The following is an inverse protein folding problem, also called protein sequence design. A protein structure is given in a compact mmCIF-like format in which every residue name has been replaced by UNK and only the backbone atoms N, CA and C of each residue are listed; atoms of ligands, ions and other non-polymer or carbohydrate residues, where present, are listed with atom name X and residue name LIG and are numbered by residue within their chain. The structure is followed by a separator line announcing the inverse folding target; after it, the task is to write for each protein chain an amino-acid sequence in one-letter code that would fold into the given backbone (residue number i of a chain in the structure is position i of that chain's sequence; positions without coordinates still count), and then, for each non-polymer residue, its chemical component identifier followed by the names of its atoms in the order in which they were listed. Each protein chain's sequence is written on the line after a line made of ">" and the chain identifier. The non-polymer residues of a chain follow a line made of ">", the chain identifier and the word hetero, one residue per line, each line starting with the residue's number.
data_IF_449641683095
#
_entry.id   IF_449641683095
#
_cell.length_a   1.000
_cell.length_b   1.000
_cell.length_c   1.000
_cell.angle_alpha   90.00
_cell.angle_beta   90.00
_cell.angle_gamma   90.00
#
_symmetry.space_group_name_H-M   'P 1'
#
loop_
_entity.id
_entity.type
_entity.pdbx_description
1 polymer ?
#
# COMPACT_ATOMS: atom_id res chain seq x y z
N UNK A 1 1.42 -18.79 6.29
CA UNK A 1 1.51 -18.93 7.40
C UNK A 1 -0.21 -17.92 8.15
N UNK A 2 -1.58 -18.67 7.67
CA UNK A 2 -2.56 -17.94 7.94
C UNK A 2 -2.73 -18.40 10.03
N UNK A 3 -1.77 -17.79 11.02
CA UNK A 3 -2.10 -17.65 11.87
C UNK A 3 -3.58 -16.89 12.29
N UNK A 4 -4.81 -17.86 12.55
CA UNK A 4 -5.70 -17.82 13.50
C UNK A 4 -5.96 -16.28 14.45
N UNK A 5 -6.43 -14.79 13.73
CA UNK A 5 -6.51 -14.07 15.08
C UNK A 5 -8.10 -13.88 15.07
N UNK A 6 -8.73 -15.50 14.66
CA UNK A 6 -10.01 -15.48 14.91
C UNK A 6 -10.03 -15.97 16.83
N UNK A 7 -9.38 -15.69 17.58
CA UNK A 7 -9.55 -16.16 19.09
C UNK A 7 -9.07 -15.40 20.14
N UNK A 8 -9.47 -13.96 20.45
CA UNK A 8 -9.44 -13.52 21.25
C UNK A 8 -10.03 -12.17 21.24
N UNK A 9 -11.22 -11.53 21.04
CA UNK A 9 -12.10 -10.70 21.39
C UNK A 9 -13.33 -11.19 21.91
N UNK A 10 -13.78 -12.24 22.77
CA UNK A 10 -14.41 -12.48 23.71
C UNK A 10 -14.01 -12.48 25.28
N UNK A 11 -13.71 -11.05 25.29
CA UNK A 11 -14.36 -10.99 26.97
C UNK A 11 -13.60 -9.40 27.10
N UNK A 12 -14.96 -8.24 26.36
CA UNK A 12 -14.51 -6.94 26.69
C UNK A 12 -14.14 -6.46 28.06
N UNK A 13 -12.62 -6.19 28.20
CA UNK A 13 -12.61 -5.38 29.67
C UNK A 13 -13.74 -4.21 30.00
N UNK A 14 -14.71 -3.94 31.16
CA UNK A 14 -15.32 -3.02 31.25
C UNK A 14 -14.91 -1.69 30.82
N UNK A 15 -15.43 -1.03 30.00
CA UNK A 15 -14.68 0.29 29.27
C UNK A 15 -15.47 1.42 30.42
N UNK A 16 -16.26 1.09 31.13
CA UNK A 16 -17.62 1.75 31.50
C UNK A 16 -16.61 1.04 33.60
N UNK A 17 -16.95 2.46 34.38
CA UNK A 17 -16.14 1.97 35.91
C UNK A 17 -17.51 0.98 37.08
N UNK A 18 -18.78 0.67 36.38
CA UNK A 18 -19.98 0.21 36.39
C UNK A 18 -20.43 -1.03 36.27
N UNK A 19 -19.26 -1.70 34.94
CA UNK A 19 -19.52 -2.70 34.40
C UNK A 19 -20.61 -2.52 33.38
N UNK A 20 -21.61 -1.09 32.95
CA UNK A 20 -22.22 -0.93 32.49
C UNK A 20 -22.09 -0.58 31.30
N UNK A 21 -21.76 -1.40 30.26
CA UNK A 21 -21.23 -1.36 29.32
C UNK A 21 -21.78 -2.57 27.72
N UNK A 22 -21.73 -1.95 26.64
CA UNK A 22 -22.02 -2.55 25.73
C UNK A 22 -21.03 -2.62 24.53
N UNK A 23 -20.36 -3.74 23.68
CA UNK A 23 -19.66 -4.04 22.65
C UNK A 23 -20.39 -4.70 21.80
N UNK A 24 -20.06 -3.77 20.60
CA UNK A 24 -20.64 -4.83 19.05
C UNK A 24 -19.65 -5.18 18.31
N UNK A 25 -19.20 -6.02 17.58
CA UNK A 25 -18.50 -6.23 16.44
C UNK A 25 -18.69 -6.79 15.27
N UNK A 26 -18.18 -5.48 14.21
CA UNK A 26 -18.53 -5.93 12.74
C UNK A 26 -18.17 -6.67 12.25
N UNK A 27 -17.73 -7.72 11.87
CA UNK A 27 -16.75 -8.76 10.90
C UNK A 27 -17.25 -8.39 8.67
N UNK A 28 -18.27 -7.70 8.81
CA UNK A 28 -19.50 -7.68 7.30
C UNK A 28 -18.05 -6.89 6.20
N UNK A 29 -16.87 -6.20 6.64
CA UNK A 29 -15.96 -5.80 5.46
C UNK A 29 -15.21 -6.67 5.58
N UNK A 30 -14.80 -7.21 4.24
CA UNK A 30 -13.47 -8.06 4.21
C UNK A 30 -11.87 -7.41 4.61
N UNK A 31 -11.26 -8.13 5.68
CA UNK A 31 -10.19 -7.75 6.19
C UNK A 31 -10.57 -6.12 7.07
N UNK A 32 -11.26 -6.05 7.67
CA UNK A 32 -11.26 -5.25 8.52
C UNK A 32 -12.00 -6.00 9.73
N UNK A 33 -12.35 -5.01 10.81
CA UNK A 33 -12.75 -5.14 12.02
C UNK A 33 -13.20 -3.91 12.87
N UNK A 34 -14.28 -3.54 12.85
CA UNK A 34 -15.08 -2.57 13.55
C UNK A 34 -15.92 -3.01 15.01
N UNK A 35 -15.33 -2.15 16.40
CA UNK A 35 -15.69 -2.64 17.15
C UNK A 35 -16.76 -1.55 17.40
N UNK A 36 -17.73 -0.90 18.12
CA UNK A 36 -18.44 -0.09 18.63
C UNK A 36 -18.89 -0.63 20.37
N UNK A 37 -18.44 0.76 20.89
CA UNK A 37 -18.46 0.27 22.41
C UNK A 37 -20.22 1.53 23.06
N UNK A 38 -20.51 1.08 23.77
CA UNK A 38 -21.90 2.16 24.58
C UNK A 38 -21.42 1.56 25.91
N UNK A 39 -22.27 3.13 26.56
CA UNK A 39 -22.34 3.17 27.91
C UNK A 39 -23.99 2.74 28.25
N UNK A 40 -24.14 1.79 29.59
CA UNK A 40 -25.37 1.67 29.61
C UNK A 40 -25.82 1.99 31.07
N UNK A 41 -27.14 2.02 31.07
CA UNK A 41 -27.60 2.09 32.72
C UNK A 41 -27.52 0.84 33.47
N UNK A 42 -27.77 0.25 34.70
CA UNK A 42 -27.98 -0.86 34.94
C UNK A 42 -29.63 -1.49 34.85
N UNK A 43 -30.38 -0.59 34.12
CA UNK A 43 -31.57 -0.99 34.03
C UNK A 43 -31.42 -1.00 32.12
N UNK A 44 -30.55 -0.73 31.24
CA UNK A 44 -30.03 -0.85 30.07
C UNK A 44 -30.36 0.41 29.45
N UNK A 45 -30.61 0.92 29.86
CA UNK A 45 -30.79 2.90 29.14
C UNK A 45 -29.51 3.59 29.11
N UNK A 46 -30.09 4.50 28.15
CA UNK A 46 -28.73 5.41 27.75
C UNK A 46 -28.12 6.05 28.78
N UNK A 47 -26.52 5.75 29.31
CA UNK A 47 -25.97 6.11 30.46
C UNK A 47 -26.04 7.87 31.00
N UNK A 48 -26.08 8.11 29.96
CA UNK A 48 -26.25 10.41 30.07
C UNK A 48 -27.77 10.40 30.05
N UNK A 49 -28.09 10.44 31.44
CA UNK A 49 -29.37 10.77 32.17
C UNK A 49 -30.02 12.35 31.81
N UNK A 50 -30.61 12.98 31.55
CA UNK A 50 -30.96 14.64 31.46
C UNK A 50 -31.88 14.61 32.62
N UNK A 51 -31.80 15.77 33.57
CA UNK A 51 -32.00 16.23 34.42
C UNK A 51 -33.23 17.47 33.97
N UNK A 52 -32.83 18.43 33.00
CA UNK A 52 -33.57 19.39 32.77
C UNK A 52 -33.83 19.65 31.07
N UNK A 53 -33.61 18.70 30.36
CA UNK A 53 -33.55 18.38 28.96
C UNK A 53 -35.06 17.70 28.63
N UNK A 54 -35.92 16.88 29.67
CA UNK A 54 -36.80 16.44 29.22
C UNK A 54 -38.33 17.33 29.02
N UNK A 55 -37.68 18.57 29.42
CA UNK A 55 -38.98 19.55 29.07
C UNK A 55 -38.76 20.19 28.26
N UNK A 56 -38.11 19.58 27.21
CA UNK A 56 -37.55 20.10 25.65
C UNK A 56 -37.52 18.57 25.11
N UNK A 57 -37.76 17.97 25.55
CA UNK A 57 -38.40 16.23 25.08
C UNK A 57 -36.85 15.31 24.55
N UNK A 58 -36.03 15.44 25.35
CA UNK A 58 -34.83 14.57 25.72
C UNK A 58 -34.75 14.60 26.45
N UNK A 59 -34.75 13.11 26.97
CA UNK A 59 -34.67 12.16 28.25
C UNK A 59 -33.37 11.90 28.98
N UNK A 60 -32.55 11.43 27.91
CA UNK A 60 -31.14 10.56 27.83
C UNK A 60 -30.05 10.69 26.27
N UNK A 61 -29.64 10.51 26.53
CA UNK A 61 -28.25 10.61 25.51
C UNK A 61 -27.23 9.13 25.80
N UNK A 62 -26.61 8.27 24.72
CA UNK A 62 -26.11 7.53 24.59
C UNK A 62 -24.08 8.13 24.41
N UNK A 63 -23.23 7.71 25.21
CA UNK A 63 -22.33 7.58 24.72
C UNK A 63 -21.44 6.47 24.06
N UNK A 64 -21.16 6.79 22.91
CA UNK A 64 -20.30 5.66 22.42
C UNK A 64 -18.75 5.79 21.50
N UNK A 65 -17.86 5.15 21.60
CA UNK A 65 -17.11 4.62 20.43
C UNK A 65 -16.91 3.85 19.56
N UNK A 66 -16.30 4.56 18.92
CA UNK A 66 -16.05 3.43 17.86
C UNK A 66 -14.45 3.19 17.31
N UNK A 67 -13.85 1.61 17.07
CA UNK A 67 -12.36 1.35 16.92
C UNK A 67 -12.31 0.43 15.72
N UNK A 68 -11.50 0.82 14.39
CA UNK A 68 -11.63 0.41 13.43
C UNK A 68 -10.03 -0.14 13.27
N UNK A 69 -10.17 -1.70 12.84
CA UNK A 69 -8.67 -2.21 12.37
C UNK A 69 -9.26 -2.35 10.99
N UNK A 70 -7.81 -2.11 10.03
CA UNK A 70 -8.03 -2.75 8.70
C UNK A 70 -6.80 -3.29 8.21
N UNK A 71 -6.46 -4.55 7.40
CA UNK A 71 -5.62 -4.90 7.10
C UNK A 71 -5.63 -5.15 5.10
N UNK A 72 -4.08 -5.37 4.60
CA UNK A 72 -4.40 -5.95 3.62
C UNK A 72 -3.36 -5.02 2.88
N UNK A 73 -3.22 -5.56 1.65
CA UNK A 73 -2.05 -4.81 0.35
C UNK A 73 -2.29 -3.92 -0.61
N UNK A 74 -1.66 -2.81 -0.43
CA UNK A 74 -2.41 -1.56 -1.57
C UNK A 74 -2.70 -1.71 -2.47
N UNK A 75 -3.75 -0.97 -3.12
CA UNK A 75 -4.58 -1.04 -3.75
C UNK A 75 -4.35 0.37 -4.47
N UNK A 76 -4.23 1.29 -3.70
CA UNK A 76 -3.60 2.94 -4.36
C UNK A 76 -2.69 3.07 -3.96
N UNK A 77 -1.27 3.92 -4.53
CA UNK A 77 -0.39 4.41 -3.89
C UNK A 77 0.26 5.48 -4.56
N UNK A 78 0.45 6.84 -4.13
CA UNK A 78 1.63 7.64 -4.71
C UNK A 78 2.62 6.82 -3.69
N UNK A 79 3.84 6.37 -5.23
CA UNK A 79 5.03 6.08 -5.50
C UNK A 79 6.10 6.50 -6.31
N UNK A 80 7.36 6.05 -6.24
CA UNK A 80 8.56 6.47 -6.91
C UNK A 80 8.09 6.22 -8.86
N UNK A 81 8.23 7.15 -9.55
CA UNK A 81 7.59 6.59 -10.95
C UNK A 81 8.18 5.71 -11.54
N UNK A 82 8.78 4.18 -10.94
CA UNK A 82 9.03 3.59 -12.13
C UNK A 82 8.27 2.32 -11.60
N UNK A 83 8.07 1.74 -12.76
CA UNK A 83 7.26 0.22 -12.85
C UNK A 83 7.91 -1.10 -13.55
N UNK A 84 7.98 -2.48 -12.72
CA UNK A 84 8.39 -3.39 -13.30
C UNK A 84 7.45 -4.35 -14.00
N UNK A 85 7.78 -5.26 -14.81
CA UNK A 85 7.18 -6.22 -15.31
C UNK A 85 6.61 -7.55 -14.01
N UNK A 86 5.63 -7.77 -13.48
CA UNK A 86 5.55 -8.61 -11.87
C UNK A 86 6.02 -10.19 -12.09
N UNK A 87 6.69 -10.53 -13.54
CA UNK A 87 7.64 -11.83 -13.59
C UNK A 87 8.90 -11.04 -13.02
N UNK A 88 9.56 -10.32 -12.80
CA UNK A 88 10.75 -9.78 -12.14
C UNK A 88 10.38 -10.30 -10.84
N UNK A 89 9.36 -9.88 -9.97
CA UNK A 89 9.19 -9.81 -8.62
C UNK A 89 9.15 -11.63 -8.67
N UNK A 90 8.21 -12.44 -8.91
CA UNK A 90 7.84 -13.81 -9.29
C UNK A 90 9.75 -15.04 -9.34
N UNK A 91 10.22 -14.31 -9.85
CA UNK A 91 11.43 -14.72 -10.91
C UNK A 91 12.32 -14.84 -9.86
N UNK A 92 12.30 -13.77 -8.85
CA UNK A 92 13.40 -12.84 -8.36
C UNK A 92 13.56 -13.83 -6.51
N UNK A 93 14.07 -14.58 -6.41
CA UNK A 93 14.29 -14.89 -4.68
C UNK A 93 14.30 -13.69 -4.10
N UNK A 94 13.76 -14.04 -2.80
CA UNK A 94 13.66 -12.70 -2.17
C UNK A 94 14.54 -12.65 -1.32
N UNK A 95 15.33 -11.58 -0.93
CA UNK A 95 16.73 -10.85 -0.44
C UNK A 95 17.78 -10.92 -1.47
N UNK A 96 17.73 -11.74 -2.77
CA UNK A 96 18.20 -10.86 -3.95
C UNK A 96 18.65 -10.22 -4.55
N UNK A 97 20.11 -9.72 -4.35
CA UNK A 97 19.74 -8.30 -5.49
C UNK A 97 20.14 -8.44 -6.53
N UNK A 98 19.10 -7.62 -6.84
CA UNK A 98 19.01 -7.87 -9.01
C UNK A 98 19.03 -6.54 -9.13
N UNK A 99 19.31 -5.92 -10.39
CA UNK A 99 19.03 -4.84 -11.22
C UNK A 99 17.71 -4.97 -11.85
N UNK A 100 17.22 -3.75 -11.52
CA UNK A 100 15.71 -3.89 -12.70
C UNK A 100 16.39 -2.68 -13.27
N UNK A 101 16.21 -2.58 -14.77
CA UNK A 101 16.57 -1.81 -15.20
C UNK A 101 15.75 -1.99 -17.05
N UNK A 102 15.73 -0.46 -17.56
CA UNK A 102 14.59 0.13 -19.16
C UNK A 102 15.06 -1.59 -19.98
N UNK A 103 15.81 -1.69 -20.11
CA UNK A 103 16.03 -3.28 -20.63
C UNK A 103 15.77 -4.36 -20.21
N UNK A 104 15.46 -4.65 -19.00
CA UNK A 104 14.94 -5.25 -17.91
C UNK A 104 13.45 -6.41 -18.70
N UNK A 105 13.62 -7.54 -19.39
CA UNK A 105 12.27 -8.73 -19.70
C UNK A 105 12.75 -9.83 -19.04
N UNK A 106 11.72 -10.38 -18.76
CA UNK A 106 10.61 -11.50 -17.97
C UNK A 106 9.67 -12.31 -19.12
N UNK A 107 9.95 -13.43 -18.62
CA UNK A 107 8.62 -13.87 -19.55
C UNK A 107 7.72 -14.60 -18.41
N UNK A 108 6.70 -14.25 -18.18
CA UNK A 108 5.03 -14.26 -17.45
C UNK A 108 5.41 -15.84 -17.52
N UNK A 109 4.67 -16.35 -16.48
CA UNK A 109 3.95 -17.98 -16.73
C UNK A 109 3.05 -18.65 -17.83
N UNK A 110 2.19 -17.54 -18.61
CA UNK A 110 1.51 -18.03 -19.91
C UNK A 110 2.60 -18.06 -20.94
N UNK A 111 4.45 -17.50 -20.96
CA UNK A 111 5.10 -17.83 -22.00
C UNK A 111 5.29 -16.15 -22.56
N UNK A 112 4.30 -15.20 -22.28
CA UNK A 112 4.32 -13.67 -22.77
C UNK A 112 5.97 -12.77 -22.31
N UNK A 113 6.75 -12.63 -23.17
CA UNK A 113 7.70 -11.71 -22.66
C UNK A 113 7.25 -10.69 -22.72
N UNK A 114 7.07 -9.63 -21.53
CA UNK A 114 6.69 -8.68 -20.74
C UNK A 114 8.38 -7.33 -21.03
N UNK A 115 8.69 -6.75 -22.37
CA UNK A 115 9.30 -5.95 -22.47
C UNK A 115 9.81 -4.62 -21.32
N UNK A 116 10.74 -4.63 -21.03
CA UNK A 116 11.46 -3.59 -19.85
C UNK A 116 10.75 -3.05 -18.55
N UNK A 117 11.51 -3.57 -17.61
CA UNK A 117 11.02 -2.76 -15.94
C UNK A 117 11.14 -1.27 -16.70
N UNK A 118 10.50 -0.52 -17.62
CA UNK A 118 10.93 1.14 -17.56
C UNK A 118 9.29 1.24 -18.21
N UNK A 119 8.70 2.20 -17.33
CA UNK A 119 7.55 3.05 -17.58
C UNK A 119 7.92 4.10 -16.73
N UNK A 120 8.60 5.93 -17.36
CA UNK A 120 8.39 6.53 -16.12
C UNK A 120 6.80 6.60 -16.00
N UNK A 121 5.94 6.52 -14.72
CA UNK A 121 4.42 6.88 -14.51
C UNK A 121 4.43 8.56 -14.93
N UNK A 122 3.27 8.56 -15.32
CA UNK A 122 3.05 10.18 -15.26
C UNK A 122 3.35 10.57 -14.01
N UNK A 123 3.93 11.15 -14.03
CA UNK A 123 4.65 12.35 -12.47
C UNK A 123 2.79 13.09 -12.24
N UNK A 124 2.54 12.88 -11.05
CA UNK A 124 1.48 13.75 -10.33
C UNK A 124 2.10 15.36 -10.54
N UNK A 125 3.11 15.93 -10.14
CA UNK A 125 3.70 16.84 -10.98
C UNK A 125 4.68 17.04 -11.28
N UNK A 126 5.05 17.95 -12.15
CA UNK A 126 6.11 17.51 -13.49
C UNK A 126 7.69 18.10 -12.61
N UNK A 127 8.49 16.87 -12.51
CA UNK A 127 9.57 16.85 -11.65
C UNK A 127 9.72 16.02 -9.87
N UNK A 128 8.45 15.63 -9.95
CA UNK A 128 7.80 15.48 -8.21
C UNK A 128 8.20 13.85 -7.41
N UNK A 129 9.49 13.09 -8.54
CA UNK A 129 9.70 12.03 -8.01
C UNK A 129 8.38 11.18 -7.90
N UNK A 130 7.35 11.37 -7.75
CA UNK A 130 5.82 10.80 -7.21
C UNK A 130 4.79 10.50 -8.74
N UNK A 131 4.54 9.26 -8.87
CA UNK A 131 3.24 9.22 -9.45
C UNK A 131 2.03 8.84 -8.53
N UNK A 132 0.57 8.75 -8.88
CA UNK A 132 -0.26 8.14 -8.35
C UNK A 132 -0.84 6.79 -8.90
N UNK A 133 -0.85 5.64 -8.44
CA UNK A 133 -1.30 4.54 -9.47
C UNK A 133 -2.01 3.72 -8.00
N UNK A 134 -3.35 3.42 -9.10
CA UNK A 134 -4.76 2.72 -8.99
C UNK A 134 -4.38 1.34 -9.58
N UNK A 135 -4.94 0.08 -8.65
CA UNK A 135 -4.83 -0.87 -9.42
C UNK A 135 -5.87 -1.59 -10.34
N UNK A 136 -7.10 -0.81 -10.22
CA UNK A 136 -8.20 -0.66 -10.68
C UNK A 136 -8.09 0.26 -12.20
N UNK A 137 -6.90 0.58 -12.43
CA UNK A 137 -6.94 1.69 -13.76
C UNK A 137 -5.88 1.33 -14.60
N UNK A 138 -6.15 1.50 -15.69
CA UNK A 138 -4.97 1.59 -16.86
C UNK A 138 -4.01 3.11 -16.55
N UNK A 139 -2.72 2.76 -16.18
CA UNK A 139 -1.74 3.48 -15.89
C UNK A 139 -0.65 4.25 -16.90
N UNK A 140 -1.16 5.19 -17.77
CA UNK A 140 -0.30 5.77 -18.84
C UNK A 140 0.92 5.98 -18.60
N UNK A 141 2.26 5.70 -19.41
CA UNK A 141 3.53 5.70 -19.07
C UNK A 141 4.10 6.80 -19.77
N UNK A 142 5.06 7.31 -19.53
CA UNK A 142 6.00 8.50 -20.33
C UNK A 142 7.24 8.04 -20.85
N UNK A 143 7.39 7.25 -21.65
CA UNK A 143 8.70 6.94 -22.26
C UNK A 143 9.44 7.54 -23.11
N UNK A 144 10.54 7.74 -22.77
CA UNK A 144 11.34 8.69 -23.32
C UNK A 144 11.52 10.05 -22.32
N UNK A 145 10.49 10.39 -21.27
CA UNK A 145 11.24 11.32 -19.94
C UNK A 145 12.55 10.81 -19.99
N UNK A 146 13.34 11.78 -19.07
CA UNK A 146 14.70 11.63 -18.46
C UNK A 146 14.34 11.42 -17.07
N UNK A 147 14.66 10.50 -16.52
CA UNK A 147 14.73 9.81 -15.11
C UNK A 147 14.11 11.55 -13.82
N UNK A 148 12.83 11.40 -13.67
CA UNK A 148 13.10 12.46 -12.50
C UNK A 148 14.08 12.44 -11.87
N UNK A 149 14.76 14.36 -11.63
CA UNK A 149 15.52 14.68 -11.31
C UNK A 149 15.63 14.93 -9.70
N UNK A 150 17.01 14.70 -9.49
CA UNK A 150 16.87 14.64 -7.45
C UNK A 150 16.04 13.91 -6.76
N UNK A 151 15.58 12.94 -7.08
CA UNK A 151 15.26 11.79 -6.24
C UNK A 151 16.44 10.92 -5.87
N UNK A 152 16.51 11.07 -4.42
CA UNK A 152 17.20 10.33 -3.72
C UNK A 152 16.23 8.96 -3.08
N UNK A 153 16.56 7.78 -3.49
CA UNK A 153 15.77 6.53 -3.38
C UNK A 153 16.97 5.86 -2.80
N UNK A 154 18.40 5.59 -2.61
CA UNK A 154 19.21 4.99 -2.29
C UNK A 154 18.90 4.56 -0.45
N UNK A 155 18.86 3.11 -0.37
CA UNK A 155 18.97 3.01 0.87
C UNK A 155 17.45 2.74 1.65
N UNK A 156 16.73 3.22 1.01
CA UNK A 156 14.83 3.65 1.08
C UNK A 156 14.40 2.41 0.38
N UNK A 157 13.49 1.54 1.19
CA UNK A 157 12.32 0.91 0.53
C UNK A 157 11.00 1.84 0.42
N UNK A 158 10.48 0.95 -1.36
CA UNK A 158 9.94 1.79 -2.00
C UNK A 158 8.48 0.82 -2.14
N UNK A 159 7.75 1.23 -2.55
CA UNK A 159 6.49 0.93 -3.60
C UNK A 159 7.18 0.35 -4.93
N UNK A 160 7.26 -0.54 -5.17
CA UNK A 160 7.35 -1.00 -6.66
C UNK A 160 5.98 -1.44 -7.25
N UNK A 161 5.25 -0.44 -8.22
CA UNK A 161 4.18 -1.27 -9.04
C UNK A 161 4.65 -2.24 -9.99
N UNK A 162 4.07 -3.36 -10.07
CA UNK A 162 3.92 -3.97 -10.90
C UNK A 162 3.19 -4.53 -11.83
N UNK A 163 3.19 -4.39 -12.85
CA UNK A 163 2.12 -4.57 -14.28
C UNK A 163 2.59 -6.13 -14.70
N UNK A 164 1.09 -6.59 -15.40
CA UNK A 164 0.97 -7.99 -15.85
C UNK A 164 0.84 -7.53 -17.33
N UNK A 165 0.16 -6.91 -17.93
CA UNK A 165 0.29 -6.27 -19.24
C UNK A 165 0.52 -5.17 -19.57
N UNK A 166 1.19 -4.71 -20.28
CA UNK A 166 1.57 -3.81 -21.13
C UNK A 166 1.22 -3.09 -22.66
N UNK A 167 0.43 -2.24 -23.27
CA UNK A 167 0.13 -1.54 -24.46
C UNK A 167 1.13 -0.53 -24.69
N UNK A 168 0.60 -0.45 -26.25
CA UNK A 168 1.34 1.36 -26.75
C UNK A 168 2.54 1.10 -26.84
N UNK A 169 2.86 2.58 -27.45
CA UNK A 169 4.57 2.26 -27.91
C UNK A 169 4.67 3.83 -27.74
N UNK A 170 5.59 4.40 -27.30
CA UNK A 170 6.42 5.98 -27.04
C UNK A 170 5.37 6.78 -25.87
N UNK A 171 5.20 7.73 -26.59
CA UNK A 171 4.15 8.45 -25.83
C UNK A 171 3.14 8.44 -25.03
N UNK A 172 2.18 6.81 -25.05
CA UNK A 172 1.11 6.25 -25.15
C UNK A 172 1.59 5.05 -24.51
N UNK A 173 2.30 4.99 -23.82
CA UNK A 173 2.48 3.16 -23.75
C UNK A 173 1.09 3.40 -22.00
N UNK A 174 0.85 2.62 -21.92
CA UNK A 174 -0.29 2.20 -21.07
C UNK A 174 -0.18 0.56 -20.03
N UNK A 175 -0.02 0.93 -18.75
CA UNK A 175 0.25 -0.66 -18.33
C UNK A 175 -1.21 -0.65 -17.19
N UNK A 176 -1.25 -2.44 -17.39
CA UNK A 176 -2.30 -2.65 -16.13
C UNK A 176 -1.59 -3.39 -14.94
N UNK A 177 -1.40 -2.76 -13.88
CA UNK A 177 -0.94 -2.95 -12.69
C UNK A 177 -1.56 -3.94 -11.96
N UNK A 178 -0.85 -5.17 -11.45
CA UNK A 178 -1.49 -5.95 -10.39
C UNK A 178 -1.49 -5.69 -9.22
N UNK A 179 -0.23 -4.86 -8.64
CA UNK A 179 0.07 -4.27 -7.49
C UNK A 179 1.56 -3.93 -6.78
N UNK A 180 1.40 -3.94 -5.93
CA UNK A 180 2.61 -2.82 -5.36
C UNK A 180 3.94 -4.01 -4.42
N UNK A 181 4.94 -4.06 -4.98
CA UNK A 181 6.24 -4.80 -4.23
C UNK A 181 7.15 -4.24 -3.44
N UNK A 182 7.17 -4.60 -2.34
CA UNK A 182 7.95 -3.87 -1.66
C UNK A 182 9.76 -4.21 -2.06
N UNK A 183 10.48 -2.98 -2.50
CA UNK A 183 11.90 -3.37 -2.76
C UNK A 183 12.92 -2.41 -2.14
N UNK A 184 13.65 -2.87 -1.48
CA UNK A 184 14.99 -2.44 -0.63
C UNK A 184 15.72 -2.00 -1.76
N UNK A 185 15.88 -0.22 -2.30
CA UNK A 185 17.00 0.16 -3.04
C UNK A 185 18.22 0.02 -2.71
N UNK A 186 19.37 -0.30 -2.63
CA UNK A 186 20.57 -0.35 -2.86
C UNK A 186 21.40 0.69 -3.53
N UNK A 187 20.96 0.61 -4.29
CA UNK A 187 21.96 1.50 -5.64
C UNK A 187 20.90 2.35 -6.62
N UNK A 188 21.27 3.26 -7.37
CA UNK A 188 20.57 3.80 -8.35
C UNK A 188 21.45 4.24 -9.74
N UNK A 189 21.12 3.75 -11.47
CA UNK A 189 22.07 4.79 -12.30
C UNK A 189 20.81 5.31 -13.33
N UNK A 190 20.76 6.54 -13.73
CA UNK A 190 19.83 7.41 -14.30
C UNK A 190 20.73 7.41 -15.69
N UNK A 191 19.83 7.78 -16.74
CA UNK A 191 19.96 8.05 -18.08
C UNK A 191 21.33 8.55 -18.21
N UNK A 192 21.44 10.36 -17.71
CA UNK A 192 22.26 11.58 -17.08
C UNK A 192 22.81 11.39 -16.16
N UNK A 193 23.26 10.27 -15.44
CA UNK A 193 24.19 10.39 -14.51
C UNK A 193 25.67 10.15 -14.98
N UNK A 194 26.58 10.90 -13.94
CA UNK A 194 27.94 11.27 -14.21
C UNK A 194 28.74 11.09 -13.00
N UNK A 195 29.30 10.43 -12.79
CA UNK A 195 29.60 8.94 -13.35
C UNK A 195 28.57 7.92 -14.09
N UNK A 196 28.83 7.71 -14.95
CA UNK A 196 27.68 6.58 -15.03
C UNK A 196 28.48 5.15 -14.20
N UNK A 197 27.29 4.03 -14.00
CA UNK A 197 27.59 2.59 -13.24
C UNK A 197 28.07 1.76 -13.94
N UNK A 198 29.16 1.09 -13.55
CA UNK A 198 29.90 -0.02 -14.35
C UNK A 198 29.76 -1.20 -13.50
N UNK A 199 28.59 -2.09 -13.03
CA UNK A 199 28.91 -3.15 -12.20
C UNK A 199 28.15 -4.41 -12.77
N UNK A 200 28.42 -5.67 -12.30
CA UNK A 200 27.55 -6.92 -12.87
C UNK A 200 26.11 -6.71 -13.11
N UNK A 201 25.50 -6.84 -14.07
CA UNK A 201 23.83 -6.60 -14.34
C UNK A 201 23.60 -5.02 -14.77
N UNK A 202 24.90 -4.23 -15.19
CA UNK A 202 24.64 -2.76 -15.27
C UNK A 202 25.67 -2.36 -15.84
N UNK A 203 25.85 -1.98 -16.88
CA UNK A 203 26.62 -1.11 -17.52
C UNK A 203 26.55 -0.24 -18.29
N UNK A 204 26.71 1.48 -17.89
CA UNK A 204 25.55 2.18 -18.29
C UNK A 204 24.45 1.97 -18.73
N UNK A 205 23.33 1.51 -17.67
CA UNK A 205 22.33 0.92 -17.90
C UNK A 205 21.24 2.32 -16.95
N UNK A 206 19.96 2.64 -17.29
CA UNK A 206 19.24 3.56 -16.53
C UNK A 206 18.45 2.37 -15.62
N UNK A 207 18.20 2.28 -14.22
CA UNK A 207 17.37 1.45 -13.52
C UNK A 207 17.88 1.79 -11.92
N UNK A 208 17.27 0.84 -11.17
CA UNK A 208 17.11 0.64 -9.59
C UNK A 208 18.15 -0.45 -9.61
N UNK A 209 18.71 -1.02 -8.39
CA UNK A 209 19.71 -1.94 -7.59
C UNK A 209 18.46 -2.11 -6.26
N UNK A 210 18.65 -3.75 -6.12
CA UNK A 210 18.33 -3.87 -4.71
C UNK A 210 17.26 -4.51 -4.78
N UNK A 211 16.97 -5.14 -3.93
CA UNK A 211 16.30 -6.38 -3.29
C UNK A 211 14.40 -6.64 -2.89
N UNK A 212 13.84 -7.54 -3.60
CA UNK A 212 12.72 -7.91 -2.78
C UNK A 212 12.49 -8.27 -1.48
N UNK A 213 11.52 -7.43 -0.83
CA UNK A 213 11.60 -7.72 0.36
C UNK A 213 10.13 -7.69 1.02
N UNK A 214 10.04 -8.63 2.36
CA UNK A 214 9.10 -8.70 3.10
C UNK A 214 8.51 -7.25 3.98
N UNK A 215 7.29 -6.50 3.57
CA UNK A 215 7.12 -5.49 4.06
C UNK A 215 5.93 -5.69 5.22
N UNK A 216 5.76 -5.49 6.37
CA UNK A 216 4.83 -5.85 7.52
C UNK A 216 4.96 -4.24 8.05
N UNK A 217 3.91 -3.03 7.76
CA UNK A 217 3.51 -2.20 7.96
C UNK A 217 2.41 -2.11 9.34
N UNK A 218 3.14 -1.07 10.49
CA UNK A 218 2.09 -0.61 11.20
C UNK A 218 2.17 0.77 11.19
N UNK A 219 3.29 1.54 9.96
CA UNK A 219 3.12 2.84 10.63
C UNK A 219 1.91 3.62 9.36
N UNK A 220 1.38 4.94 9.81
CA UNK A 220 0.76 5.38 8.97
C UNK A 220 0.61 5.11 7.18
N UNK A 221 0.00 4.56 7.02
CA UNK A 221 0.35 4.71 5.61
C UNK A 221 0.23 5.53 4.54
N UNK A 222 0.38 6.65 4.95
CA UNK A 222 0.80 8.04 3.87
C UNK A 222 2.42 7.79 4.07
N UNK A 223 3.01 7.38 5.11
CA UNK A 223 4.46 7.13 4.97
C UNK A 223 5.07 6.02 4.43
N UNK A 224 4.50 5.24 3.40
CA UNK A 224 4.82 5.00 2.25
C UNK A 224 4.25 5.02 1.19
N UNK A 225 3.09 6.44 1.06
CA UNK A 225 2.24 6.54 0.53
C UNK A 225 1.39 6.04 0.34
N UNK A 226 0.98 5.05 0.92
CA UNK A 226 -0.44 4.13 0.42
C UNK A 226 -1.39 4.88 0.86
N UNK A 227 -2.71 4.88 -0.19
CA UNK A 227 -3.53 5.81 0.03
C UNK A 227 -5.11 4.64 0.26
N UNK A 228 -5.22 3.24 -0.41
CA UNK A 228 -6.04 2.73 -0.24
C UNK A 228 -5.29 0.93 -0.31
N UNK A 229 -6.11 0.22 0.63
CA UNK A 229 -5.61 -1.10 0.93
C UNK A 229 -6.76 -1.87 0.07
N UNK A 230 -6.61 -3.09 -0.27
CA UNK A 230 -7.50 -4.05 -1.23
C UNK A 230 -6.81 -4.49 -2.17
N UNK A 231 -5.54 -4.48 -2.86
CA UNK A 231 -5.03 -5.18 -4.01
C UNK A 231 -4.54 -6.44 -3.40
N UNK A 232 -3.78 -7.04 -4.59
CA UNK A 232 -3.33 -8.25 -4.47
C UNK A 232 -1.27 -8.25 -3.40
N UNK A 233 -1.78 -9.48 -3.17
CA UNK A 233 -0.56 -9.79 -1.94
C UNK A 233 0.61 -9.66 -2.20
N UNK A 234 1.35 -8.43 -3.13
CA UNK A 234 2.60 -8.76 -3.35
C UNK A 234 4.12 -8.49 -2.71
N UNK A 235 3.95 -9.38 -1.12
CA UNK A 235 5.07 -8.76 -0.26
C UNK A 235 5.09 -7.68 0.42
N UNK A 236 3.94 -6.54 0.32
CA UNK A 236 3.92 -5.53 1.03
C UNK A 236 2.38 -5.64 1.58
N UNK A 237 2.24 -5.86 3.13
CA UNK A 237 1.40 -5.44 3.98
C UNK A 237 1.00 -4.47 5.03
N UNK A 238 0.18 -4.13 5.26
CA UNK A 238 -0.06 -3.11 5.89
C UNK A 238 -1.40 -3.59 7.05
N UNK A 239 -1.40 -2.62 8.17
CA UNK A 239 -2.41 -2.68 9.29
C UNK A 239 -2.50 -1.03 9.62
N UNK A 240 -3.71 -0.68 9.64
CA UNK A 240 -4.01 0.75 9.81
C UNK A 240 -5.11 0.14 10.96
N UNK A 241 -5.27 1.29 11.90
CA UNK A 241 -5.87 1.82 12.89
C UNK A 241 -6.63 3.08 13.21
N UNK A 242 -8.13 3.05 13.34
CA UNK A 242 -9.12 4.12 13.01
C UNK A 242 -10.14 4.14 14.29
N UNK A 243 -10.26 5.39 14.83
CA UNK A 243 -11.31 5.36 15.97
C UNK A 243 -12.79 6.29 15.20
#
# INVERSE_FOLDING_TARGET
>A
MLLSIQRRFSSGVPNANDELSSATVDLAVANSVTVRTTTLTSDGDSAVQFWFAPILGIDSSEVSATARASWGSPSKATVFPFTAPKCLFDQTPSEQETWITVDSTCTDTAGNTLPGAFGWLEETEKKSCSATVDVDEIIPGQPGKSAPHNCDISGKTILLPVYVDKSGNGSNVEYVIDGFAAFHVTNHNWPSSSPQVNEPGCSNCAGIKGKFITLVSLEDLESFGVEELGGEELNAFFVTLSQ
#
